data_IF_137976984129
#
_entry.id   IF_137976984129
#
_cell.length_a   1.000
_cell.length_b   1.000
_cell.length_c   1.000
_cell.angle_alpha   90.00
_cell.angle_beta   90.00
_cell.angle_gamma   90.00
#
_symmetry.space_group_name_H-M   'P 1'
#
loop_
_entity.id
_entity.type
_entity.pdbx_description
1 polymer ?
#
# COMPACT_ATOMS: atom_id res chain seq x y z
N UNK A 1 -12.71 4.28 24.97
CA UNK A 1 -11.64 3.68 24.87
C UNK A 1 -10.73 3.07 23.38
N UNK A 2 -10.13 2.79 23.70
CA UNK A 2 -9.52 2.72 22.59
C UNK A 2 -9.40 1.82 21.30
N UNK A 3 -10.50 1.75 20.99
CA UNK A 3 -10.80 0.60 19.92
C UNK A 3 -10.91 1.02 18.82
N UNK A 4 -10.78 2.98 18.74
CA UNK A 4 -10.46 3.37 17.74
C UNK A 4 -9.42 2.98 16.74
N UNK A 5 -8.14 2.77 17.56
CA UNK A 5 -6.67 2.73 17.03
C UNK A 5 -6.65 1.29 16.44
N UNK A 6 -7.78 0.72 16.71
CA UNK A 6 -7.85 -1.06 16.43
C UNK A 6 -8.35 -1.07 15.29
N UNK A 7 -9.42 -0.09 15.38
CA UNK A 7 -10.43 -0.14 13.58
C UNK A 7 -9.22 0.30 12.80
N UNK A 8 -8.57 1.30 12.77
CA UNK A 8 -7.95 2.07 11.79
C UNK A 8 -6.79 1.52 11.48
N UNK A 9 -6.50 0.02 12.62
CA UNK A 9 -5.22 -0.78 11.71
C UNK A 9 -5.62 -1.74 10.85
N UNK A 10 -6.91 -2.14 11.18
CA UNK A 10 -7.68 -3.20 10.10
C UNK A 10 -7.79 -2.80 9.16
N UNK A 11 -8.62 -1.53 8.96
CA UNK A 11 -8.91 -0.56 8.12
C UNK A 11 -7.65 -0.30 7.33
N UNK A 12 -6.82 0.02 8.03
CA UNK A 12 -5.32 0.26 7.34
C UNK A 12 -4.59 -1.05 6.33
N UNK A 13 -5.01 -1.96 7.26
CA UNK A 13 -4.32 -3.05 6.39
C UNK A 13 -4.83 -3.59 5.14
N UNK A 14 -6.37 -3.75 5.05
CA UNK A 14 -7.02 -3.83 3.88
C UNK A 14 -6.39 -2.83 2.65
N UNK A 15 -6.31 -1.46 3.14
CA UNK A 15 -6.06 -0.57 2.41
C UNK A 15 -4.49 -1.16 1.84
N UNK A 16 -3.58 -1.57 2.60
CA UNK A 16 -2.19 -1.61 1.99
C UNK A 16 -2.03 -2.74 1.18
N UNK A 17 -2.53 -3.83 1.75
CA UNK A 17 -3.22 -5.19 0.75
C UNK A 17 -3.50 -5.33 -0.47
N UNK A 18 -4.00 -3.96 -0.60
CA UNK A 18 -5.02 -3.50 -2.28
C UNK A 18 -4.08 -2.96 -2.61
N UNK A 19 -3.31 -1.93 -2.27
CA UNK A 19 -2.06 -1.41 -3.01
C UNK A 19 -1.05 -2.29 -2.97
N UNK A 20 -0.64 -3.22 -2.06
CA UNK A 20 0.49 -4.32 -2.68
C UNK A 20 0.42 -4.71 -3.35
N UNK A 21 -0.89 -5.43 -3.48
CA UNK A 21 -1.74 -6.36 -4.73
C UNK A 21 -1.77 -5.69 -6.31
N UNK A 22 -1.95 -4.55 -6.05
CA UNK A 22 -2.29 -3.61 -7.59
C UNK A 22 -0.75 -3.08 -8.03
N UNK A 23 0.08 -2.49 -7.49
CA UNK A 23 1.12 -1.91 -7.57
C UNK A 23 2.88 -3.02 -7.34
N UNK A 24 2.59 -3.49 -6.31
CA UNK A 24 3.64 -5.25 -6.02
C UNK A 24 4.19 -5.29 -4.49
N UNK A 25 3.94 -6.50 -3.87
CA UNK A 25 3.79 -7.05 -2.98
C UNK A 25 5.68 -6.99 -2.38
N UNK A 26 6.12 -6.98 -3.61
CA UNK A 26 7.81 -7.10 -2.95
C UNK A 26 8.39 -6.18 -3.49
N UNK A 27 9.94 -5.37 -2.79
CA UNK A 27 10.72 -4.55 -3.29
C UNK A 27 10.81 -4.55 -5.25
N UNK A 28 11.07 -6.05 -5.12
CA UNK A 28 11.41 -6.05 -6.98
C UNK A 28 10.39 -5.85 -7.54
N UNK A 29 8.92 -6.30 -7.15
CA UNK A 29 7.60 -6.23 -7.97
C UNK A 29 7.40 -4.27 -8.44
N UNK A 30 7.44 -3.82 -7.46
CA UNK A 30 7.35 -2.47 -6.53
C UNK A 30 8.41 -1.61 -7.65
N UNK A 31 9.46 -2.20 -8.50
CA UNK A 31 10.82 -1.24 -8.78
C UNK A 31 10.10 -1.88 -10.26
N UNK A 32 9.93 -2.51 -10.69
CA UNK A 32 9.54 -3.32 -11.72
C UNK A 32 8.11 -2.35 -12.62
N UNK A 33 7.02 -2.26 -11.62
CA UNK A 33 6.06 -1.63 -11.80
C UNK A 33 6.29 0.27 -11.92
N UNK A 34 7.38 0.45 -11.53
CA UNK A 34 8.26 2.09 -11.38
C UNK A 34 8.50 2.14 -13.06
N UNK A 35 9.54 1.33 -13.26
CA UNK A 35 9.94 1.22 -14.72
C UNK A 35 8.96 1.32 -15.84
N UNK A 36 7.75 0.23 -15.48
CA UNK A 36 7.14 0.27 -16.20
C UNK A 36 5.61 1.49 -16.48
N UNK A 37 5.80 1.96 -15.23
CA UNK A 37 4.74 3.31 -15.30
C UNK A 37 5.14 4.07 -15.17
N UNK A 38 6.13 4.47 -14.38
CA UNK A 38 6.62 5.63 -13.83
C UNK A 38 6.56 5.24 -12.61
N UNK A 39 7.67 6.24 -11.74
CA UNK A 39 7.39 6.56 -10.35
C UNK A 39 6.02 7.21 -9.48
N UNK A 40 5.99 8.33 -10.74
CA UNK A 40 4.91 8.98 -10.48
C UNK A 40 3.51 8.67 -10.79
N UNK A 41 3.15 7.54 -11.34
CA UNK A 41 2.08 6.61 -11.23
C UNK A 41 1.45 6.25 -10.01
N UNK A 42 2.23 6.03 -9.36
CA UNK A 42 2.07 5.18 -8.28
C UNK A 42 1.68 5.98 -6.89
N UNK A 43 0.73 6.26 -6.35
CA UNK A 43 0.26 6.85 -5.16
C UNK A 43 1.02 6.23 -3.88
N UNK A 44 1.36 7.20 -3.13
CA UNK A 44 2.01 6.67 -1.85
C UNK A 44 1.76 5.60 -1.11
N UNK A 45 2.05 5.04 -0.29
CA UNK A 45 1.48 3.51 -0.07
C UNK A 45 0.73 4.11 1.21
N UNK A 46 -0.21 3.61 1.91
CA UNK A 46 -0.95 3.74 2.71
C UNK A 46 -0.29 3.62 4.58
N UNK A 47 -0.50 4.16 4.72
CA UNK A 47 0.28 4.17 6.48
C UNK A 47 -0.52 4.63 7.36
N UNK A 48 -0.38 4.01 8.39
CA UNK A 48 -1.10 4.29 9.86
C UNK A 48 -1.03 5.18 10.56
#
# INVERSE_FOLDING_TARGET
>A
MPNKKAKDKKMWKKRLNKWLKKYGRTKKQLENYKKKHGADSIPPMPTF
#
